data_IF_298409189728
#
_entry.id   IF_298409189728
#
_cell.length_a   1.000
_cell.length_b   1.000
_cell.length_c   1.000
_cell.angle_alpha   90.00
_cell.angle_beta   90.00
_cell.angle_gamma   90.00
#
_symmetry.space_group_name_H-M   'P 1'
#
loop_
_entity.id
_entity.type
_entity.pdbx_description
1 polymer ?
2 non-polymer ?
3 water ?
#
# COMPACT_ATOMS: atom_id res chain seq x y z
N UNK A 8 13.25 19.64 -12.63
CA UNK A 8 12.79 19.44 -11.22
C UNK A 8 13.96 19.60 -10.24
N UNK A 9 13.66 20.24 -9.11
CA UNK A 9 14.66 20.68 -8.15
C UNK A 9 15.46 19.48 -7.60
N UNK A 10 16.76 19.64 -7.36
CA UNK A 10 17.52 18.57 -6.69
C UNK A 10 17.00 18.38 -5.27
N UNK A 11 16.78 17.13 -4.90
CA UNK A 11 16.16 16.82 -3.60
C UNK A 11 14.63 16.75 -3.63
N UNK A 12 14.03 17.04 -4.78
CA UNK A 12 12.59 16.93 -4.95
C UNK A 12 11.95 18.31 -4.88
N UNK A 13 10.73 18.44 -5.44
CA UNK A 13 9.95 19.70 -5.37
C UNK A 13 9.50 20.03 -3.95
N UNK A 14 9.49 21.33 -3.66
CA UNK A 14 8.72 21.88 -2.54
C UNK A 14 7.27 21.98 -2.95
N UNK A 15 6.36 22.21 -1.99
CA UNK A 15 4.93 22.33 -2.28
C UNK A 15 4.68 23.36 -3.39
N UNK A 16 5.42 24.50 -3.32
CA UNK A 16 5.21 25.63 -4.26
C UNK A 16 5.90 25.44 -5.61
N UNK A 17 6.66 24.34 -5.73
CA UNK A 17 7.13 23.91 -7.07
C UNK A 17 6.06 23.19 -7.91
N UNK A 18 4.95 22.73 -7.31
CA UNK A 18 4.00 21.88 -8.01
C UNK A 18 2.90 22.69 -8.69
N UNK A 19 2.26 22.08 -9.68
CA UNK A 19 1.06 22.62 -10.34
C UNK A 19 0.02 21.55 -10.56
N UNK A 20 -1.24 21.92 -10.42
CA UNK A 20 -2.34 21.04 -10.77
C UNK A 20 -2.17 20.56 -12.22
N UNK A 21 -2.27 19.26 -12.45
CA UNK A 21 -1.96 18.68 -13.77
C UNK A 21 -0.53 18.38 -14.14
N UNK A 22 0.43 18.68 -13.28
CA UNK A 22 1.84 18.39 -13.51
C UNK A 22 2.08 16.85 -13.46
N UNK A 23 3.03 16.36 -14.26
CA UNK A 23 3.22 14.90 -14.42
C UNK A 23 4.68 14.51 -14.16
N UNK A 24 4.88 13.51 -13.35
CA UNK A 24 6.19 12.96 -13.11
C UNK A 24 6.22 11.55 -13.70
N UNK A 25 6.91 11.43 -14.84
CA UNK A 25 6.92 10.14 -15.54
C UNK A 25 8.32 9.66 -15.89
N UNK A 26 9.32 10.18 -15.18
CA UNK A 26 10.65 9.76 -15.51
C UNK A 26 11.23 8.76 -14.50
N UNK A 27 10.35 8.18 -13.65
CA UNK A 27 10.71 7.09 -12.71
C UNK A 27 11.16 5.83 -13.47
N UNK A 28 12.25 5.21 -13.04
CA UNK A 28 12.61 3.95 -13.72
C UNK A 28 11.49 2.89 -13.79
N UNK A 29 11.40 2.16 -14.90
CA UNK A 29 10.61 0.92 -14.95
C UNK A 29 11.28 -0.11 -14.04
N UNK A 30 10.46 -0.97 -13.42
CA UNK A 30 10.99 -2.03 -12.53
C UNK A 30 10.41 -3.42 -12.91
N UNK A 31 11.28 -4.33 -13.28
CA UNK A 31 10.91 -5.71 -13.63
C UNK A 31 10.81 -6.51 -12.34
N UNK A 32 9.67 -7.17 -12.18
CA UNK A 32 9.41 -7.94 -10.98
C UNK A 32 10.18 -9.26 -11.16
N UNK A 33 10.85 -9.67 -10.10
CA UNK A 33 11.70 -10.87 -10.13
C UNK A 33 11.41 -11.63 -8.87
N UNK A 34 11.80 -12.91 -8.86
CA UNK A 34 11.67 -13.68 -7.64
C UNK A 34 12.71 -13.21 -6.60
N UNK A 35 13.77 -12.58 -7.09
CA UNK A 35 14.69 -11.82 -6.22
C UNK A 35 13.99 -10.77 -5.36
N UNK A 36 13.22 -9.87 -6.00
CA UNK A 36 12.53 -8.83 -5.32
C UNK A 36 11.52 -9.47 -4.37
N UNK A 37 10.82 -10.48 -4.87
CA UNK A 37 9.83 -11.19 -4.07
C UNK A 37 10.43 -11.75 -2.81
N UNK A 38 11.63 -12.37 -2.91
CA UNK A 38 12.25 -12.99 -1.72
C UNK A 38 12.65 -11.93 -0.69
N UNK A 39 13.20 -10.82 -1.18
CA UNK A 39 13.68 -9.74 -0.26
C UNK A 39 12.47 -9.16 0.46
N UNK A 40 11.38 -8.94 -0.29
CA UNK A 40 10.15 -8.40 0.24
C UNK A 40 9.58 -9.34 1.35
N UNK A 41 9.58 -10.63 1.05
CA UNK A 41 9.15 -11.67 1.99
C UNK A 41 9.99 -11.70 3.29
N UNK A 42 11.31 -11.48 3.17
CA UNK A 42 12.17 -11.54 4.33
C UNK A 42 11.85 -10.35 5.28
N UNK A 43 11.32 -9.24 4.71
CA UNK A 43 11.05 -7.99 5.49
C UNK A 43 9.65 -8.01 6.12
N UNK A 44 8.64 -8.35 5.31
CA UNK A 44 7.28 -8.22 5.85
C UNK A 44 6.55 -9.54 6.02
N UNK A 45 7.17 -10.62 5.54
CA UNK A 45 6.57 -11.97 5.55
C UNK A 45 5.69 -12.16 4.30
N UNK A 46 5.42 -13.42 3.98
CA UNK A 46 4.57 -13.78 2.85
C UNK A 46 4.01 -15.16 3.18
N UNK A 47 2.70 -15.24 3.35
CA UNK A 47 2.04 -16.55 3.51
C UNK A 47 0.91 -16.77 2.50
N UNK A 48 0.81 -15.89 1.51
CA UNK A 48 -0.13 -16.06 0.39
C UNK A 48 0.25 -17.26 -0.46
N UNK A 49 -0.62 -18.25 -0.50
CA UNK A 49 -0.21 -19.56 -1.02
C UNK A 49 0.16 -19.46 -2.49
N UNK A 50 -0.58 -18.63 -3.26
CA UNK A 50 -0.31 -18.50 -4.70
C UNK A 50 1.00 -17.74 -4.98
N UNK A 51 1.44 -16.94 -4.02
CA UNK A 51 2.70 -16.22 -4.16
C UNK A 51 3.89 -17.06 -3.69
N UNK A 52 3.66 -18.21 -3.08
CA UNK A 52 4.76 -19.01 -2.51
C UNK A 52 5.00 -20.27 -3.30
N UNK A 53 3.93 -20.80 -3.92
CA UNK A 53 3.97 -22.14 -4.49
C UNK A 53 3.71 -21.97 -6.00
N UNK A 54 4.77 -22.12 -6.81
CA UNK A 54 4.64 -21.98 -8.26
C UNK A 54 3.80 -23.03 -8.96
N UNK A 55 3.79 -24.22 -8.39
CA UNK A 55 3.02 -25.32 -8.97
C UNK A 55 1.52 -25.04 -8.76
N UNK A 56 1.15 -24.63 -7.55
CA UNK A 56 -0.25 -24.28 -7.27
C UNK A 56 -0.64 -23.05 -8.09
N UNK A 57 0.25 -22.06 -8.13
CA UNK A 57 -0.03 -20.85 -8.90
C UNK A 57 -0.36 -21.19 -10.38
N UNK A 58 0.48 -22.00 -11.00
CA UNK A 58 0.24 -22.44 -12.37
C UNK A 58 -1.11 -23.20 -12.51
N UNK A 59 -1.41 -24.11 -11.58
CA UNK A 59 -2.62 -24.90 -11.67
C UNK A 59 -3.83 -23.98 -11.56
N UNK A 60 -3.72 -22.98 -10.68
CA UNK A 60 -4.84 -22.09 -10.41
C UNK A 60 -4.99 -21.02 -11.53
N UNK A 61 -3.89 -20.34 -11.86
CA UNK A 61 -3.95 -19.13 -12.72
C UNK A 61 -3.49 -19.42 -14.14
N UNK A 62 -2.73 -20.50 -14.33
CA UNK A 62 -2.19 -20.85 -15.63
C UNK A 62 -1.17 -19.82 -16.06
N UNK A 63 -0.74 -18.97 -15.11
CA UNK A 63 -0.14 -17.66 -15.41
C UNK A 63 1.17 -17.85 -16.12
N UNK A 64 1.56 -16.88 -17.00
CA UNK A 64 2.83 -16.94 -17.74
C UNK A 64 4.05 -17.18 -16.81
N UNK A 65 3.96 -16.68 -15.58
CA UNK A 65 4.96 -16.99 -14.54
C UNK A 65 4.25 -16.99 -13.21
N UNK A 66 4.96 -17.32 -12.10
CA UNK A 66 4.46 -17.19 -10.72
C UNK A 66 3.86 -15.80 -10.33
N UNK A 67 3.08 -15.76 -9.22
CA UNK A 67 2.28 -14.56 -8.79
C UNK A 67 3.10 -13.58 -7.99
N UNK A 68 3.27 -12.37 -8.54
CA UNK A 68 3.94 -11.31 -7.82
C UNK A 68 3.11 -10.97 -6.61
N UNK A 69 3.71 -11.05 -5.41
CA UNK A 69 3.00 -10.70 -4.22
C UNK A 69 2.34 -9.30 -4.38
N UNK A 70 1.01 -9.18 -4.18
CA UNK A 70 0.32 -7.90 -4.35
C UNK A 70 0.89 -6.74 -3.50
N UNK A 71 1.41 -7.04 -2.30
CA UNK A 71 2.03 -5.97 -1.49
C UNK A 71 3.32 -5.51 -2.14
N UNK A 72 4.06 -6.44 -2.75
CA UNK A 72 5.28 -6.03 -3.51
C UNK A 72 4.92 -5.10 -4.70
N UNK A 73 3.91 -5.51 -5.46
CA UNK A 73 3.46 -4.69 -6.60
C UNK A 73 3.08 -3.29 -6.15
N UNK A 74 2.27 -3.19 -5.08
CA UNK A 74 1.86 -1.87 -4.54
C UNK A 74 3.05 -1.08 -4.07
N UNK A 75 3.98 -1.75 -3.37
CA UNK A 75 5.14 -1.03 -2.79
C UNK A 75 6.03 -0.45 -3.89
N UNK A 76 6.19 -1.24 -4.96
CA UNK A 76 6.98 -0.77 -6.11
C UNK A 76 6.30 0.45 -6.75
N UNK A 77 4.98 0.38 -6.96
CA UNK A 77 4.27 1.51 -7.56
C UNK A 77 4.37 2.77 -6.67
N UNK A 78 4.23 2.59 -5.37
CA UNK A 78 4.32 3.73 -4.43
C UNK A 78 5.75 4.26 -4.33
N UNK A 79 6.72 3.36 -4.21
CA UNK A 79 8.16 3.79 -4.19
C UNK A 79 8.55 4.51 -5.49
N UNK A 80 8.14 3.99 -6.65
CA UNK A 80 8.31 4.74 -7.91
C UNK A 80 7.85 6.18 -7.85
N UNK A 81 6.66 6.39 -7.31
CA UNK A 81 5.98 7.70 -7.23
C UNK A 81 6.66 8.66 -6.25
N UNK A 82 7.66 8.21 -5.45
CA UNK A 82 8.27 9.10 -4.44
C UNK A 82 9.25 10.12 -5.04
N UNK A 83 9.49 10.03 -6.34
CA UNK A 83 10.22 11.10 -7.04
C UNK A 83 9.61 12.48 -6.71
N UNK A 84 8.27 12.58 -6.80
CA UNK A 84 7.54 13.83 -6.50
C UNK A 84 7.57 14.19 -5.02
N UNK A 85 7.68 13.16 -4.18
CA UNK A 85 7.51 13.38 -2.74
C UNK A 85 8.72 13.07 -1.91
N UNK A 86 9.92 13.27 -2.46
CA UNK A 86 11.13 13.09 -1.65
C UNK A 86 11.09 13.97 -0.36
N UNK A 87 10.49 15.16 -0.47
CA UNK A 87 10.40 16.13 0.65
C UNK A 87 9.24 15.90 1.60
N UNK A 88 8.47 14.84 1.38
CA UNK A 88 7.27 14.57 2.18
C UNK A 88 7.47 14.67 3.73
N UNK A 89 6.53 15.33 4.38
CA UNK A 89 6.48 15.33 5.83
C UNK A 89 5.56 14.19 6.35
N UNK A 90 4.44 13.92 5.64
CA UNK A 90 3.49 12.81 5.97
C UNK A 90 2.62 12.56 4.74
N UNK A 91 2.27 11.29 4.45
CA UNK A 91 1.07 11.01 3.61
C UNK A 91 -0.09 10.85 4.54
N UNK A 92 -1.17 11.56 4.31
CA UNK A 92 -2.34 11.46 5.14
C UNK A 92 -3.19 10.21 4.83
N UNK A 93 -3.12 9.68 3.60
CA UNK A 93 -3.82 8.43 3.24
C UNK A 93 -3.34 7.88 1.90
N UNK A 94 -3.55 6.57 1.67
CA UNK A 94 -3.48 5.96 0.35
C UNK A 94 -4.89 5.50 0.01
N UNK A 95 -5.33 5.72 -1.22
CA UNK A 95 -6.75 5.48 -1.47
C UNK A 95 -6.99 4.87 -2.86
N UNK A 96 -7.95 3.95 -2.93
CA UNK A 96 -8.40 3.46 -4.22
C UNK A 96 -7.45 2.57 -4.90
N UNK A 97 -6.60 1.82 -4.17
CA UNK A 97 -5.77 0.83 -4.85
C UNK A 97 -6.79 -0.22 -5.18
N UNK A 98 -6.96 -0.52 -6.46
CA UNK A 98 -7.69 -1.70 -6.82
C UNK A 98 -6.89 -2.25 -7.99
N UNK A 99 -6.62 -3.55 -7.97
CA UNK A 99 -5.85 -4.18 -9.03
C UNK A 99 -6.76 -4.30 -10.25
N UNK A 100 -6.30 -3.85 -11.41
CA UNK A 100 -6.99 -4.10 -12.68
C UNK A 100 -6.49 -5.41 -13.32
N UNK A 101 -5.31 -5.85 -12.88
CA UNK A 101 -4.78 -7.18 -13.27
C UNK A 101 -3.71 -7.52 -12.25
N UNK A 102 -3.27 -8.78 -12.23
CA UNK A 102 -2.26 -9.22 -11.23
C UNK A 102 -1.03 -9.57 -12.03
N UNK A 103 0.00 -8.72 -11.95
CA UNK A 103 1.22 -8.99 -12.73
C UNK A 103 1.91 -10.33 -12.34
N UNK A 104 2.62 -10.91 -13.31
CA UNK A 104 3.47 -12.08 -13.08
C UNK A 104 4.89 -11.61 -12.84
N UNK A 105 5.65 -12.41 -12.11
CA UNK A 105 7.14 -12.31 -12.18
C UNK A 105 7.61 -12.22 -13.63
N UNK A 106 8.56 -11.30 -13.89
CA UNK A 106 9.00 -10.96 -15.24
C UNK A 106 8.32 -9.81 -15.94
N UNK A 107 7.14 -9.40 -15.45
CA UNK A 107 6.45 -8.23 -15.97
C UNK A 107 7.16 -7.00 -15.41
N UNK A 108 7.09 -5.90 -16.16
CA UNK A 108 7.77 -4.65 -15.77
C UNK A 108 6.73 -3.55 -15.49
N UNK A 109 6.87 -2.87 -14.35
CA UNK A 109 5.89 -1.87 -13.92
C UNK A 109 6.42 -0.47 -14.18
N UNK A 110 5.54 0.42 -14.65
CA UNK A 110 5.93 1.81 -14.95
C UNK A 110 4.85 2.68 -14.33
N UNK A 111 5.22 3.73 -13.56
CA UNK A 111 4.19 4.43 -12.81
C UNK A 111 4.24 5.91 -13.18
N UNK A 112 3.11 6.46 -13.52
CA UNK A 112 2.96 7.91 -13.75
C UNK A 112 2.33 8.55 -12.53
N UNK A 113 2.86 9.72 -12.12
CA UNK A 113 2.31 10.44 -10.98
C UNK A 113 1.82 11.78 -11.47
N UNK A 114 0.52 12.03 -11.28
CA UNK A 114 -0.07 13.32 -11.64
C UNK A 114 -0.55 14.09 -10.41
N UNK A 115 -0.26 15.39 -10.40
CA UNK A 115 -0.85 16.28 -9.35
C UNK A 115 -2.26 16.55 -9.72
N UNK A 116 -3.17 16.01 -8.93
CA UNK A 116 -4.62 16.18 -9.09
C UNK A 116 -5.22 17.45 -8.40
N UNK A 117 -4.53 17.96 -7.37
CA UNK A 117 -5.09 19.05 -6.56
C UNK A 117 -4.02 19.51 -5.59
N UNK A 118 -4.06 20.80 -5.22
CA UNK A 118 -3.05 21.38 -4.33
C UNK A 118 -3.81 22.30 -3.37
N UNK A 119 -3.47 22.25 -2.07
CA UNK A 119 -4.10 23.14 -1.12
C UNK A 119 -3.08 23.58 -0.08
N UNK A 120 -2.78 24.89 -0.07
CA UNK A 120 -1.85 25.45 0.91
C UNK A 120 -2.46 25.24 2.25
N UNK A 121 -1.66 24.87 3.24
CA UNK A 121 -2.20 24.76 4.60
C UNK A 121 -2.25 26.18 5.19
N UNK A 122 -3.25 26.44 6.06
CA UNK A 122 -3.36 27.70 6.81
C UNK A 122 -2.15 27.93 7.69
N UNK A 123 -1.58 29.17 7.70
CA UNK A 123 -0.43 29.44 8.59
C UNK A 123 -0.79 29.18 10.03
N UNK A 124 0.15 28.64 10.79
CA UNK A 124 -0.04 28.37 12.22
C UNK A 124 1.27 28.71 12.91
N UNK A 125 1.20 29.45 14.04
CA UNK A 125 2.49 29.89 14.59
C UNK A 125 3.34 28.69 15.00
N UNK A 126 4.65 28.78 14.80
CA UNK A 126 5.56 27.71 15.17
C UNK A 126 5.63 26.56 14.19
N UNK A 127 4.78 26.53 13.18
CA UNK A 127 4.77 25.43 12.18
C UNK A 127 5.40 25.87 10.86
N UNK A 128 6.09 24.95 10.21
CA UNK A 128 6.67 25.22 8.91
C UNK A 128 5.53 25.43 7.91
N UNK A 129 5.70 26.38 6.99
CA UNK A 129 4.75 26.56 5.88
C UNK A 129 4.68 25.26 5.02
N UNK A 130 3.46 24.79 4.74
CA UNK A 130 3.27 23.49 4.03
C UNK A 130 2.00 23.55 3.21
N UNK A 131 1.84 22.58 2.31
CA UNK A 131 0.60 22.42 1.56
C UNK A 131 0.40 20.94 1.33
N UNK A 132 -0.79 20.60 0.89
CA UNK A 132 -1.14 19.23 0.57
C UNK A 132 -1.25 19.02 -0.92
N UNK A 133 -0.75 17.87 -1.38
CA UNK A 133 -0.83 17.53 -2.81
C UNK A 133 -1.67 16.27 -2.93
N UNK A 134 -2.77 16.35 -3.69
CA UNK A 134 -3.53 15.14 -4.06
C UNK A 134 -2.83 14.57 -5.29
N UNK A 135 -2.41 13.30 -5.21
CA UNK A 135 -1.63 12.69 -6.30
C UNK A 135 -2.38 11.49 -6.83
N UNK A 136 -2.45 11.40 -8.16
CA UNK A 136 -2.95 10.18 -8.84
C UNK A 136 -1.79 9.36 -9.43
N UNK A 137 -1.68 8.07 -9.03
CA UNK A 137 -0.65 7.19 -9.61
C UNK A 137 -1.28 6.22 -10.55
N UNK A 138 -0.70 6.11 -11.74
CA UNK A 138 -1.19 5.13 -12.70
C UNK A 138 -0.03 4.19 -13.04
N UNK A 139 -0.22 2.91 -12.76
CA UNK A 139 0.86 1.93 -12.95
C UNK A 139 0.42 1.00 -14.09
N UNK A 140 1.28 0.88 -15.10
CA UNK A 140 1.02 0.02 -16.25
C UNK A 140 2.15 -0.98 -16.43
N UNK A 141 1.91 -2.01 -17.24
CA UNK A 141 2.99 -2.87 -17.66
C UNK A 141 3.52 -2.56 -19.09
N UNK A 142 4.45 -3.38 -19.58
CA UNK A 142 5.04 -3.14 -20.89
C UNK A 142 4.03 -3.29 -22.03
N UNK A 143 3.02 -4.11 -21.79
CA UNK A 143 1.91 -4.33 -22.72
C UNK A 143 0.89 -3.18 -22.62
N UNK A 144 1.18 -2.12 -21.86
CA UNK A 144 0.27 -0.96 -21.73
C UNK A 144 -1.02 -1.32 -21.04
N UNK A 145 -1.03 -2.37 -20.24
CA UNK A 145 -2.28 -2.68 -19.55
C UNK A 145 -2.25 -2.04 -18.20
N UNK A 146 -3.40 -1.54 -17.76
CA UNK A 146 -3.52 -0.92 -16.43
C UNK A 146 -3.39 -1.98 -15.31
N UNK A 147 -2.54 -1.69 -14.35
CA UNK A 147 -2.35 -2.55 -13.21
C UNK A 147 -2.99 -1.92 -11.99
N UNK A 148 -2.59 -0.69 -11.69
CA UNK A 148 -3.15 0.07 -10.56
C UNK A 148 -3.45 1.48 -10.96
N UNK A 149 -4.47 2.09 -10.37
CA UNK A 149 -4.77 3.54 -10.59
C UNK A 149 -5.35 4.11 -9.30
N UNK A 150 -4.49 4.78 -8.51
CA UNK A 150 -4.72 4.95 -7.06
C UNK A 150 -4.31 6.38 -6.65
N UNK A 151 -4.54 6.73 -5.39
CA UNK A 151 -4.44 8.15 -4.97
C UNK A 151 -3.74 8.20 -3.64
N UNK A 152 -3.07 9.33 -3.37
CA UNK A 152 -2.59 9.59 -2.01
C UNK A 152 -2.58 11.10 -1.77
N UNK A 153 -2.51 11.47 -0.50
CA UNK A 153 -2.52 12.85 -0.10
C UNK A 153 -1.22 13.12 0.66
N UNK A 154 -0.30 13.84 0.03
CA UNK A 154 1.05 14.08 0.60
C UNK A 154 1.18 15.52 1.11
N UNK A 155 1.60 15.66 2.37
CA UNK A 155 2.01 16.95 2.91
C UNK A 155 3.47 17.29 2.61
N UNK A 156 3.69 18.44 1.97
CA UNK A 156 5.03 18.89 1.58
C UNK A 156 5.35 20.25 2.17
N UNK A 157 6.64 20.49 2.54
CA UNK A 157 7.05 21.83 2.93
C UNK A 157 7.03 22.77 1.72
N UNK A 158 6.76 24.05 1.99
CA UNK A 158 6.95 25.09 1.00
C UNK A 158 8.43 25.54 1.01
N UNK A 159 8.92 26.11 -0.09
CA UNK A 159 10.31 26.58 -0.19
C UNK A 159 10.57 27.69 0.84
N UNK A 160 11.85 27.94 1.20
CA UNK A 160 12.17 28.82 2.36
C UNK A 160 11.70 30.28 2.25
N UNK A 161 11.58 30.76 1.01
CA UNK A 161 11.20 32.14 0.75
C UNK A 161 9.74 32.28 0.24
N UNK A 162 8.98 31.18 0.22
CA UNK A 162 7.58 31.15 -0.26
C UNK A 162 6.75 32.23 0.40
N UNK A 163 5.91 32.91 -0.40
CA UNK A 163 4.96 33.91 0.10
C UNK A 163 3.63 33.21 0.41
N UNK A 164 3.36 32.97 1.70
CA UNK A 164 2.17 32.19 2.03
C UNK A 164 0.91 32.87 1.50
N UNK A 165 -0.09 32.06 1.18
CA UNK A 165 -1.39 32.56 0.70
C UNK A 165 -2.35 31.39 0.60
N UNK A 166 -3.52 31.64 0.04
CA UNK A 166 -4.54 30.60 0.02
C UNK A 166 -4.73 29.95 -1.35
N UNK A 167 -3.96 30.37 -2.35
CA UNK A 167 -4.51 30.24 -3.70
C UNK A 167 -3.85 29.37 -4.78
N UNK A 168 -3.06 28.37 -4.33
CA UNK A 168 -3.56 27.01 -4.65
C UNK A 168 -4.45 26.62 -3.45
N UNK A 169 -5.75 26.46 -3.70
CA UNK A 169 -6.70 26.17 -2.62
C UNK A 169 -7.75 25.17 -3.10
N UNK A 170 -7.31 24.11 -3.79
CA UNK A 170 -8.20 23.08 -4.31
C UNK A 170 -8.90 22.35 -3.20
N UNK A 171 -10.14 21.96 -3.46
CA UNK A 171 -10.91 21.09 -2.57
C UNK A 171 -10.40 19.65 -2.76
N UNK A 172 -9.75 19.10 -1.74
CA UNK A 172 -9.10 17.76 -1.84
C UNK A 172 -9.85 16.65 -1.11
N UNK A 173 -10.94 16.99 -0.43
CA UNK A 173 -11.67 16.04 0.42
C UNK A 173 -12.11 14.76 -0.32
N UNK A 174 -12.46 14.87 -1.59
CA UNK A 174 -13.07 13.71 -2.24
C UNK A 174 -12.13 13.01 -3.24
N UNK A 175 -10.83 13.20 -3.06
CA UNK A 175 -9.86 12.66 -3.98
C UNK A 175 -9.94 11.15 -3.97
N UNK A 176 -10.07 10.56 -5.15
CA UNK A 176 -10.12 9.11 -5.30
C UNK A 176 -11.42 8.48 -4.85
N UNK A 177 -12.53 9.01 -5.35
CA UNK A 177 -13.87 8.47 -5.06
C UNK A 177 -14.70 8.50 -6.34
N UNK A 178 -15.64 7.55 -6.46
CA UNK A 178 -16.34 7.28 -7.72
C UNK A 178 -15.33 6.84 -8.81
N UNK A 179 -14.14 6.43 -8.36
CA UNK A 179 -13.07 5.88 -9.19
C UNK A 179 -13.54 4.61 -9.89
N UNK A 180 -13.41 4.56 -11.23
CA UNK A 180 -13.91 3.41 -12.01
C UNK A 180 -13.40 2.06 -11.52
N UNK A 181 -14.33 1.12 -11.26
CA UNK A 181 -14.01 -0.32 -11.10
C UNK A 181 -13.31 -0.86 -12.37
N UNK A 182 -12.51 -1.94 -12.25
CA UNK A 182 -11.86 -2.51 -13.44
C UNK A 182 -12.86 -2.92 -14.53
N UNK A 183 -12.41 -2.88 -15.78
CA UNK A 183 -13.19 -3.30 -16.96
C UNK A 183 -13.62 -4.76 -16.88
N UNK A 184 -12.82 -5.54 -16.17
CA UNK A 184 -12.94 -7.00 -16.20
C UNK A 184 -12.45 -7.48 -14.86
N UNK A 185 -13.00 -8.61 -14.45
CA UNK A 185 -12.61 -9.25 -13.21
C UNK A 185 -11.15 -9.75 -13.40
N UNK A 186 -10.18 -9.25 -12.58
CA UNK A 186 -8.74 -9.62 -12.73
C UNK A 186 -8.42 -11.07 -12.33
N UNK A 187 -9.38 -11.79 -11.73
CA UNK A 187 -9.18 -13.19 -11.35
C UNK A 187 -10.14 -14.14 -12.05
N UNK A 188 -10.82 -13.65 -13.08
CA UNK A 188 -11.85 -14.46 -13.80
C UNK A 188 -11.31 -15.80 -14.35
N UNK A 189 -10.08 -15.79 -14.83
CA UNK A 189 -9.46 -17.01 -15.34
C UNK A 189 -8.85 -17.91 -14.26
N UNK A 190 -8.89 -17.49 -13.00
CA UNK A 190 -8.35 -18.35 -11.93
C UNK A 190 -9.33 -19.46 -11.59
N UNK A 191 -8.80 -20.67 -11.47
CA UNK A 191 -9.61 -21.86 -11.18
C UNK A 191 -9.70 -22.14 -9.68
N UNK A 192 -10.78 -21.66 -9.06
CA UNK A 192 -11.00 -21.91 -7.65
C UNK A 192 -11.19 -23.37 -7.31
N UNK A 193 -11.66 -24.17 -8.29
CA UNK A 193 -11.93 -25.58 -8.00
C UNK A 193 -10.63 -26.36 -7.71
N UNK A 194 -9.56 -26.11 -8.45
CA UNK A 194 -8.32 -26.87 -8.11
C UNK A 194 -7.73 -26.40 -6.78
N UNK A 195 -7.89 -25.13 -6.50
CA UNK A 195 -7.45 -24.60 -5.15
C UNK A 195 -8.17 -25.32 -4.02
N UNK A 196 -9.50 -25.42 -4.12
CA UNK A 196 -10.28 -26.09 -3.06
C UNK A 196 -9.92 -27.55 -2.91
N UNK A 197 -9.64 -28.22 -4.03
CA UNK A 197 -9.25 -29.61 -3.99
C UNK A 197 -7.86 -29.80 -3.37
N UNK A 198 -6.91 -28.90 -3.65
CA UNK A 198 -5.53 -29.15 -3.20
C UNK A 198 -5.13 -28.50 -1.90
N UNK A 199 -5.88 -27.51 -1.47
CA UNK A 199 -5.57 -26.79 -0.22
C UNK A 199 -6.62 -27.20 0.84
N UNK A 200 -6.18 -27.59 2.04
CA UNK A 200 -7.12 -27.96 3.11
C UNK A 200 -8.04 -26.80 3.44
N UNK A 201 -9.31 -27.10 3.65
CA UNK A 201 -10.29 -26.11 4.13
C UNK A 201 -10.04 -25.64 5.56
N UNK A 202 -10.92 -24.76 6.08
CA UNK A 202 -12.14 -24.23 5.49
C UNK A 202 -11.91 -23.31 4.32
N UNK A 203 -12.78 -23.42 3.34
CA UNK A 203 -12.78 -22.50 2.21
C UNK A 203 -13.86 -21.44 2.45
N UNK A 204 -14.19 -20.68 1.42
CA UNK A 204 -14.96 -19.47 1.61
C UNK A 204 -16.30 -19.81 2.29
N UNK A 205 -16.70 -18.99 3.26
CA UNK A 205 -17.95 -19.18 4.00
C UNK A 205 -18.42 -17.84 4.46
N UNK A 206 -19.48 -17.36 3.80
CA UNK A 206 -20.12 -16.08 4.09
C UNK A 206 -20.50 -15.92 5.57
N UNK A 207 -20.56 -17.05 6.28
CA UNK A 207 -20.89 -17.06 7.70
C UNK A 207 -19.82 -16.45 8.58
N UNK A 208 -18.61 -16.25 8.07
CA UNK A 208 -17.63 -15.65 8.94
C UNK A 208 -17.71 -14.11 9.08
N UNK A 209 -18.50 -13.45 8.24
CA UNK A 209 -18.70 -12.00 8.41
C UNK A 209 -19.08 -11.69 9.85
N UNK A 210 -18.51 -10.60 10.38
CA UNK A 210 -18.73 -10.23 11.78
C UNK A 210 -17.62 -10.62 12.73
N UNK A 211 -16.77 -11.57 12.33
CA UNK A 211 -15.73 -12.05 13.24
C UNK A 211 -14.69 -10.96 13.50
N UNK A 212 -14.17 -10.94 14.73
CA UNK A 212 -13.13 -10.03 15.14
C UNK A 212 -12.00 -10.91 15.66
N UNK A 213 -10.85 -10.87 14.99
CA UNK A 213 -9.72 -11.74 15.34
C UNK A 213 -8.52 -10.89 15.78
N UNK A 214 -7.63 -11.50 16.56
CA UNK A 214 -6.52 -10.83 17.15
C UNK A 214 -5.25 -11.58 16.73
N UNK A 215 -4.30 -10.85 16.17
CA UNK A 215 -3.14 -11.51 15.50
C UNK A 215 -2.05 -11.73 16.51
N UNK A 216 -1.01 -12.43 16.08
CA UNK A 216 0.22 -12.47 16.86
C UNK A 216 1.08 -11.27 16.36
N UNK A 217 2.20 -11.02 17.03
CA UNK A 217 3.00 -9.82 16.78
C UNK A 217 4.12 -10.04 15.74
N UNK A 218 4.57 -8.95 15.12
CA UNK A 218 5.71 -8.99 14.24
C UNK A 218 6.63 -7.84 14.68
N UNK A 219 7.92 -7.98 14.39
CA UNK A 219 8.89 -6.91 14.59
C UNK A 219 8.99 -6.08 13.29
N UNK A 220 9.03 -4.76 13.44
CA UNK A 220 9.45 -3.88 12.33
C UNK A 220 10.99 -3.88 12.23
N UNK A 221 11.51 -4.51 11.20
CA UNK A 221 12.95 -4.46 10.96
C UNK A 221 13.21 -4.48 9.44
N UNK A 222 14.39 -4.04 9.04
CA UNK A 222 14.71 -3.89 7.60
C UNK A 222 13.88 -2.79 6.92
N UNK A 223 13.49 -1.77 7.68
CA UNK A 223 12.61 -0.75 7.06
C UNK A 223 13.30 0.07 5.93
N UNK A 224 14.56 0.51 6.17
CA UNK A 224 15.25 1.19 5.07
C UNK A 224 15.46 0.24 3.88
N UNK A 225 15.71 -1.05 4.16
CA UNK A 225 15.86 -2.02 3.07
C UNK A 225 14.64 -2.13 2.19
N UNK A 226 13.46 -2.22 2.81
CA UNK A 226 12.22 -2.22 2.03
C UNK A 226 12.10 -0.99 1.19
N UNK A 227 12.43 0.16 1.75
CA UNK A 227 12.38 1.38 0.92
C UNK A 227 13.35 1.32 -0.26
N UNK A 228 14.62 0.95 -0.02
CA UNK A 228 15.63 0.85 -1.13
C UNK A 228 15.18 -0.16 -2.17
N UNK A 229 14.72 -1.32 -1.68
CA UNK A 229 14.21 -2.37 -2.58
C UNK A 229 13.17 -1.83 -3.56
N UNK A 230 12.31 -0.92 -3.11
CA UNK A 230 11.13 -0.55 -3.92
C UNK A 230 11.25 0.88 -4.49
N UNK A 231 12.49 1.42 -4.49
CA UNK A 231 12.83 2.72 -5.08
C UNK A 231 12.25 3.93 -4.31
N UNK A 232 11.85 3.66 -3.07
CA UNK A 232 11.24 4.67 -2.25
C UNK A 232 12.32 5.60 -1.68
N UNK A 233 12.28 6.84 -2.13
CA UNK A 233 13.29 7.84 -1.77
C UNK A 233 12.70 9.03 -0.99
N UNK A 234 11.53 8.85 -0.39
CA UNK A 234 11.09 9.79 0.62
C UNK A 234 12.17 9.87 1.74
N UNK A 235 12.69 11.09 1.97
CA UNK A 235 13.87 11.27 2.85
C UNK A 235 13.66 10.87 4.30
N UNK A 236 12.43 10.99 4.78
CA UNK A 236 12.15 10.62 6.15
C UNK A 236 12.42 9.12 6.43
N UNK A 237 12.40 8.26 5.42
CA UNK A 237 12.67 6.83 5.67
C UNK A 237 14.16 6.53 5.82
N UNK A 238 14.97 7.45 5.29
CA UNK A 238 16.41 7.29 5.22
C UNK A 238 17.21 8.20 6.12
N UNK A 239 16.69 9.40 6.35
CA UNK A 239 17.46 10.47 6.98
C UNK A 239 16.76 10.91 8.26
N UNK A 240 17.34 10.60 9.41
CA UNK A 240 16.69 10.91 10.68
C UNK A 240 16.53 12.41 10.93
N UNK A 241 17.31 13.24 10.23
CA UNK A 241 17.17 14.64 10.57
C UNK A 241 15.96 15.36 9.99
N UNK A 242 15.26 14.73 9.04
CA UNK A 242 14.04 15.33 8.45
C UNK A 242 12.94 15.45 9.56
N UNK A 243 12.69 14.38 10.31
CA UNK A 243 11.64 14.41 11.34
C UNK A 243 12.21 14.29 12.73
N UNK A 244 13.50 13.96 12.85
CA UNK A 244 14.14 13.79 14.16
C UNK A 244 14.46 12.33 14.42
N UNK A 245 13.62 11.44 13.90
CA UNK A 245 13.92 10.01 13.84
C UNK A 245 13.44 9.58 12.46
N UNK A 246 13.96 8.49 11.96
CA UNK A 246 13.47 8.01 10.66
C UNK A 246 12.02 7.48 10.91
N UNK A 247 11.12 7.80 9.99
CA UNK A 247 9.72 7.32 10.06
C UNK A 247 9.57 6.14 9.12
N UNK A 248 8.92 5.08 9.57
CA UNK A 248 8.76 3.89 8.76
C UNK A 248 7.67 4.15 7.70
N UNK A 249 8.04 3.82 6.45
CA UNK A 249 7.14 3.78 5.32
C UNK A 249 5.79 3.08 5.67
N UNK A 250 4.69 3.74 5.33
CA UNK A 250 3.32 3.22 5.59
C UNK A 250 3.06 1.82 5.06
N UNK A 251 3.59 1.53 3.86
CA UNK A 251 3.47 0.23 3.24
C UNK A 251 4.10 -0.89 4.06
N UNK A 252 5.12 -0.60 4.86
CA UNK A 252 5.77 -1.65 5.68
C UNK A 252 4.78 -2.09 6.76
N UNK A 253 4.17 -1.12 7.43
CA UNK A 253 3.19 -1.38 8.48
C UNK A 253 2.00 -2.16 7.91
N UNK A 254 1.51 -1.72 6.75
CA UNK A 254 0.42 -2.41 6.01
C UNK A 254 0.84 -3.81 5.66
N UNK A 255 2.08 -3.97 5.19
CA UNK A 255 2.59 -5.31 4.83
C UNK A 255 2.59 -6.29 5.99
N UNK A 256 3.04 -5.84 7.17
CA UNK A 256 2.98 -6.70 8.35
C UNK A 256 1.53 -6.98 8.74
N UNK A 257 0.67 -5.97 8.64
CA UNK A 257 -0.77 -6.19 8.98
C UNK A 257 -1.39 -7.21 8.02
N UNK A 258 -0.97 -7.16 6.76
CA UNK A 258 -1.45 -8.18 5.80
C UNK A 258 -0.89 -9.54 6.14
N UNK A 259 0.39 -9.60 6.54
CA UNK A 259 0.98 -10.92 6.93
C UNK A 259 0.20 -11.49 8.13
N UNK A 260 -0.09 -10.62 9.09
CA UNK A 260 -0.90 -11.00 10.26
C UNK A 260 -2.25 -11.58 9.86
N UNK A 261 -2.94 -10.88 8.98
CA UNK A 261 -4.26 -11.34 8.50
C UNK A 261 -4.16 -12.71 7.78
N UNK A 262 -3.07 -12.91 7.03
CA UNK A 262 -2.86 -14.18 6.34
C UNK A 262 -2.48 -15.30 7.28
N UNK A 263 -1.84 -15.05 8.44
CA UNK A 263 -1.69 -16.13 9.42
C UNK A 263 -3.04 -16.48 10.04
N UNK A 264 -3.88 -15.45 10.18
CA UNK A 264 -5.22 -15.65 10.74
C UNK A 264 -6.12 -16.37 9.74
N UNK A 265 -5.99 -16.02 8.46
CA UNK A 265 -6.87 -16.54 7.38
C UNK A 265 -5.91 -17.08 6.31
N UNK A 266 -5.46 -18.33 6.49
CA UNK A 266 -4.36 -18.88 5.66
C UNK A 266 -4.74 -19.17 4.22
N UNK A 267 -6.02 -19.13 3.88
CA UNK A 267 -6.44 -19.49 2.51
C UNK A 267 -6.84 -18.32 1.60
N UNK A 268 -6.46 -17.09 1.95
CA UNK A 268 -6.72 -15.94 1.07
C UNK A 268 -6.01 -16.15 -0.29
N UNK A 269 -6.71 -15.85 -1.38
CA UNK A 269 -6.11 -16.08 -2.71
C UNK A 269 -5.27 -14.84 -3.09
N UNK A 270 -5.83 -13.63 -2.88
CA UNK A 270 -5.12 -12.38 -3.17
C UNK A 270 -5.86 -11.20 -2.54
N UNK A 271 -5.18 -10.06 -2.54
CA UNK A 271 -5.78 -8.76 -2.20
C UNK A 271 -6.34 -8.12 -3.47
N UNK A 272 -7.62 -7.72 -3.44
CA UNK A 272 -8.29 -7.15 -4.62
C UNK A 272 -8.23 -5.63 -4.59
N UNK A 273 -8.29 -5.05 -3.40
CA UNK A 273 -8.21 -3.59 -3.31
C UNK A 273 -7.88 -3.20 -1.88
N UNK A 274 -7.39 -1.99 -1.68
CA UNK A 274 -7.16 -1.51 -0.28
C UNK A 274 -6.97 -0.05 -0.21
N UNK A 275 -7.12 0.48 1.00
CA UNK A 275 -6.90 1.89 1.30
C UNK A 275 -6.63 2.10 2.80
N UNK A 276 -6.08 3.25 3.15
CA UNK A 276 -5.72 3.46 4.51
C UNK A 276 -6.71 4.48 4.92
N UNK A 277 -7.21 4.33 6.16
CA UNK A 277 -8.28 5.12 6.72
C UNK A 277 -7.75 6.18 7.68
N UNK A 278 -6.67 5.86 8.38
CA UNK A 278 -6.02 6.77 9.35
C UNK A 278 -4.57 6.30 9.63
N UNK A 279 -3.59 7.17 9.44
CA UNK A 279 -2.21 6.88 9.79
C UNK A 279 -2.16 7.55 11.16
N UNK A 280 -2.41 6.76 12.18
CA UNK A 280 -2.79 7.23 13.50
C UNK A 280 -1.61 7.72 14.30
N UNK A 281 -0.47 7.04 14.14
CA UNK A 281 0.72 7.47 14.82
C UNK A 281 1.95 6.94 14.12
N UNK A 282 3.08 7.62 14.33
CA UNK A 282 4.24 7.12 13.61
C UNK A 282 4.75 5.75 14.07
N UNK A 283 5.33 5.05 13.12
CA UNK A 283 5.94 3.79 13.42
C UNK A 283 7.48 3.95 13.22
N UNK A 284 8.27 3.29 14.09
CA UNK A 284 9.72 3.39 14.03
C UNK A 284 10.32 2.02 13.93
N UNK A 285 11.55 1.94 13.39
CA UNK A 285 12.27 0.68 13.30
C UNK A 285 12.39 0.11 14.71
N UNK A 286 12.13 -1.17 14.85
CA UNK A 286 12.26 -1.81 16.18
C UNK A 286 10.94 -1.87 16.98
N UNK A 287 9.91 -1.19 16.50
CA UNK A 287 8.55 -1.40 17.01
C UNK A 287 8.08 -2.84 16.82
N UNK A 288 7.23 -3.30 17.75
CA UNK A 288 6.58 -4.61 17.65
C UNK A 288 5.09 -4.31 17.48
N UNK A 289 4.48 -4.89 16.44
CA UNK A 289 3.10 -4.56 16.05
C UNK A 289 2.22 -5.82 16.13
N UNK A 290 0.97 -5.63 16.51
CA UNK A 290 -0.04 -6.69 16.29
C UNK A 290 -1.30 -5.98 15.75
N UNK A 291 -2.28 -6.74 15.33
CA UNK A 291 -3.49 -6.16 14.75
C UNK A 291 -4.75 -6.85 15.26
N UNK A 292 -5.83 -6.08 15.22
CA UNK A 292 -7.17 -6.57 15.41
C UNK A 292 -7.82 -6.55 13.99
N UNK A 293 -8.25 -7.72 13.57
CA UNK A 293 -8.75 -7.92 12.26
C UNK A 293 -10.27 -8.13 12.31
N UNK A 294 -11.00 -7.19 11.70
CA UNK A 294 -12.48 -7.28 11.58
C UNK A 294 -12.86 -7.78 10.21
N UNK A 295 -13.57 -8.90 10.16
CA UNK A 295 -14.15 -9.35 8.89
C UNK A 295 -15.52 -8.68 8.78
N UNK A 296 -15.52 -7.54 8.09
CA UNK A 296 -16.69 -6.64 7.96
C UNK A 296 -17.76 -7.18 7.03
N UNK A 297 -17.34 -7.95 6.03
CA UNK A 297 -18.28 -8.45 5.06
C UNK A 297 -17.75 -9.73 4.46
N UNK A 298 -18.67 -10.56 4.00
CA UNK A 298 -18.30 -11.80 3.26
C UNK A 298 -19.37 -12.05 2.21
N UNK A 299 -18.98 -11.92 0.95
CA UNK A 299 -19.96 -12.00 -0.15
C UNK A 299 -19.64 -13.15 -1.09
N UNK A 300 -20.56 -14.11 -1.22
CA UNK A 300 -20.38 -15.21 -2.15
C UNK A 300 -20.42 -14.77 -3.61
N UNK A 301 -19.59 -15.42 -4.41
CA UNK A 301 -19.56 -15.24 -5.85
C UNK A 301 -19.69 -16.62 -6.44
N UNK A 302 -19.79 -16.69 -7.76
CA UNK A 302 -19.88 -17.96 -8.45
C UNK A 302 -18.72 -18.91 -8.10
N UNK A 303 -17.52 -18.36 -7.90
CA UNK A 303 -16.32 -19.14 -7.56
C UNK A 303 -15.79 -18.53 -6.25
N UNK A 304 -16.07 -19.17 -5.12
CA UNK A 304 -15.65 -18.64 -3.79
C UNK A 304 -16.39 -17.35 -3.44
N UNK A 305 -15.66 -16.39 -2.88
CA UNK A 305 -16.27 -15.11 -2.45
C UNK A 305 -15.26 -14.05 -2.10
N UNK A 306 -15.71 -12.91 -1.59
CA UNK A 306 -14.77 -11.81 -1.34
C UNK A 306 -15.01 -11.40 0.11
N UNK A 307 -13.93 -11.32 0.88
CA UNK A 307 -14.03 -10.80 2.27
C UNK A 307 -13.72 -9.32 2.28
N UNK A 308 -14.45 -8.53 3.06
CA UNK A 308 -14.08 -7.11 3.33
C UNK A 308 -13.45 -7.08 4.72
N UNK A 309 -12.20 -6.60 4.82
CA UNK A 309 -11.46 -6.64 6.07
C UNK A 309 -11.10 -5.26 6.54
N UNK A 310 -11.10 -5.05 7.85
CA UNK A 310 -10.63 -3.81 8.39
C UNK A 310 -9.65 -4.17 9.50
N UNK A 311 -8.47 -3.56 9.44
CA UNK A 311 -7.35 -3.95 10.28
C UNK A 311 -6.93 -2.74 11.12
N UNK A 312 -6.95 -2.90 12.44
CA UNK A 312 -6.42 -1.90 13.35
C UNK A 312 -5.05 -2.37 13.87
N UNK A 313 -4.02 -1.56 13.66
CA UNK A 313 -2.67 -2.02 13.99
C UNK A 313 -2.15 -1.25 15.20
N UNK A 314 -1.53 -1.96 16.13
CA UNK A 314 -1.07 -1.41 17.40
C UNK A 314 0.42 -1.63 17.58
N UNK A 315 1.10 -0.69 18.23
CA UNK A 315 2.49 -0.85 18.66
C UNK A 315 2.50 -1.20 20.15
N UNK A 316 3.24 -2.25 20.43
CA UNK A 316 3.42 -2.79 21.80
C UNK A 316 4.23 -1.78 22.61
N UNK A 317 3.77 -1.44 23.81
CA UNK A 317 4.50 -0.49 24.66
C UNK A 317 5.62 -1.26 25.36
N UNK A 318 6.50 -0.55 26.04
CA UNK A 318 7.62 -1.25 26.62
C UNK A 318 7.40 -1.87 27.99
N UNK A 319 6.20 -1.79 28.53
CA UNK A 319 5.93 -2.57 29.74
C UNK A 319 4.48 -2.97 29.89
N UNK A 320 4.26 -3.95 30.77
CA UNK A 320 2.94 -4.38 31.22
C UNK A 320 2.07 -3.23 31.84
N UNK A 321 2.69 -2.16 32.29
CA UNK A 321 1.96 -1.02 32.88
C UNK A 321 1.89 0.22 31.98
N UNK A 322 1.98 0.01 30.66
CA UNK A 322 1.79 1.11 29.73
C UNK A 322 0.91 0.62 28.59
N UNK A 323 -0.11 1.40 28.20
CA UNK A 323 -1.01 0.95 27.14
C UNK A 323 -0.33 0.87 25.75
N UNK A 324 -0.71 -0.11 24.93
CA UNK A 324 -0.25 -0.19 23.54
C UNK A 324 -0.94 0.94 22.77
N UNK A 325 -0.43 1.35 21.62
CA UNK A 325 -1.01 2.53 20.94
C UNK A 325 -1.42 2.14 19.50
N UNK A 326 -2.56 2.67 19.03
CA UNK A 326 -2.93 2.42 17.67
C UNK A 326 -2.04 3.24 16.73
N UNK A 327 -1.50 2.58 15.70
CA UNK A 327 -0.66 3.26 14.73
C UNK A 327 -1.27 3.34 13.30
N UNK A 328 -2.22 2.47 12.95
CA UNK A 328 -2.76 2.45 11.61
C UNK A 328 -4.17 1.87 11.61
N UNK A 329 -5.03 2.39 10.74
CA UNK A 329 -6.36 1.79 10.51
C UNK A 329 -6.45 1.69 8.98
N UNK A 330 -6.59 0.47 8.45
CA UNK A 330 -6.71 0.37 6.99
C UNK A 330 -7.73 -0.66 6.65
N UNK A 331 -8.14 -0.72 5.38
CA UNK A 331 -9.14 -1.70 5.03
C UNK A 331 -8.83 -2.25 3.65
N UNK A 332 -9.17 -3.51 3.42
CA UNK A 332 -8.90 -4.12 2.13
C UNK A 332 -9.94 -5.18 1.86
N UNK A 333 -9.99 -5.66 0.62
CA UNK A 333 -10.82 -6.81 0.29
C UNK A 333 -9.90 -7.88 -0.29
N UNK A 334 -10.30 -9.13 -0.07
CA UNK A 334 -9.51 -10.26 -0.48
C UNK A 334 -10.41 -11.27 -1.09
N UNK A 335 -9.92 -11.92 -2.13
CA UNK A 335 -10.58 -13.05 -2.72
C UNK A 335 -10.21 -14.29 -1.94
N UNK A 336 -11.23 -15.10 -1.67
CA UNK A 336 -11.02 -16.40 -1.10
C UNK A 336 -11.82 -17.49 -1.83
N UNK A 337 -11.15 -18.48 -2.37
CA UNK A 337 -11.89 -19.59 -2.96
C UNK A 337 -12.71 -20.45 -1.95
X LIG B 1 6.82 21.59 11.99
#
# INVERSE_FOLDING_TARGET
VASGYGGIRVGGPYFDDLSKGQVFDWAPGVTLSLGLAAAHQSIVGNRLRLALDSDLCAAVTGMPGPLAHPGLVCDVAIGQSTLATQRVKANLFYRGLRFHRFPAVGDTLYTRTEVVGLRANSPKPGRAPTGLAGLRMTTIDRTDRLVLDFYRCAMLPASPDWKPGAVPGDDLSRIGADAPAPAADPTAHWDGAVFRKRVPGPHFDAGIAGAVLHSTADLVSGAPELARLTLNIAATHHDWRVSGRRLVYGGHTIGLALAQATRLLPNLATVLDWESCDHTAPVHEGDTLYSELHIESAQAHADGGVLGLRSLVYAVSDSASEPDRQVLDWRFSALQF
CL CL
#
